data_IF_329633676548
#
_entry.id   IF_329633676548
#
_cell.length_a   1.000
_cell.length_b   1.000
_cell.length_c   1.000
_cell.angle_alpha   90.00
_cell.angle_beta   90.00
_cell.angle_gamma   90.00
#
_symmetry.space_group_name_H-M   'P 1'
#
loop_
_entity.id
_entity.type
_entity.pdbx_description
1 polymer ?
#
# COMPACT_ATOMS: atom_id res chain seq x y z
N UNK A 1 -30.09 -0.12 9.68
CA UNK A 1 -28.88 -1.32 9.29
C UNK A 1 -29.20 -2.57 8.55
N UNK A 2 -29.57 -2.98 7.37
CA UNK A 2 -30.55 -4.15 7.00
C UNK A 2 -29.51 -5.12 7.06
N UNK A 3 -29.46 -6.08 7.58
CA UNK A 3 -28.41 -7.59 7.51
C UNK A 3 -28.00 -8.20 6.59
N UNK A 4 -29.15 -8.24 5.62
CA UNK A 4 -28.25 -8.75 4.53
C UNK A 4 -27.17 -8.02 3.58
N UNK A 5 -27.04 -6.81 3.58
CA UNK A 5 -25.89 -6.03 3.30
C UNK A 5 -24.66 -6.08 3.81
N UNK A 6 -24.81 -6.74 4.74
CA UNK A 6 -23.16 -7.05 5.79
C UNK A 6 -22.90 -8.50 4.66
N UNK A 7 -24.03 -9.39 4.52
CA UNK A 7 -23.79 -10.78 4.09
C UNK A 7 -23.39 -10.54 2.91
N UNK A 8 -23.56 -9.38 1.95
CA UNK A 8 -23.34 -9.27 0.32
C UNK A 8 -21.90 -9.10 0.46
N UNK A 9 -21.15 -7.65 1.58
CA UNK A 9 -19.92 -7.27 1.73
C UNK A 9 -18.64 -8.48 2.03
N UNK A 10 -19.38 -9.32 2.70
CA UNK A 10 -18.58 -10.66 3.42
C UNK A 10 -18.32 -11.33 1.57
N UNK A 11 -19.62 -11.85 1.13
CA UNK A 11 -19.49 -12.79 0.14
C UNK A 11 -18.59 -11.96 -1.03
N UNK A 12 -18.76 -10.56 -1.36
CA UNK A 12 -18.07 -9.87 -2.64
C UNK A 12 -16.47 -10.21 -2.03
N UNK A 13 -15.96 -9.69 -0.56
CA UNK A 13 -14.30 -9.84 0.05
C UNK A 13 -14.41 -11.35 -0.48
N UNK A 14 -15.05 -12.46 0.06
CA UNK A 14 -14.36 -14.00 -0.26
C UNK A 14 -14.29 -13.79 -2.06
N UNK A 15 -14.91 -13.37 -2.65
CA UNK A 15 -14.58 -13.69 -4.43
C UNK A 15 -13.65 -12.62 -4.96
N UNK A 16 -13.43 -10.98 -4.19
CA UNK A 16 -12.25 -10.92 -4.56
C UNK A 16 -10.89 -11.54 -4.24
N UNK A 17 -10.87 -11.91 -2.81
CA UNK A 17 -9.46 -12.32 -2.46
C UNK A 17 -9.04 -13.91 -2.82
N UNK A 18 -10.34 -14.65 -2.77
CA UNK A 18 -10.27 -15.86 -3.86
C UNK A 18 -9.87 -15.82 -5.54
N UNK A 19 -10.50 -14.45 -6.46
CA UNK A 19 -9.33 -14.02 -7.34
C UNK A 19 -8.30 -13.59 -7.37
N UNK A 20 -7.55 -13.21 -6.60
CA UNK A 20 -6.38 -12.56 -5.67
C UNK A 20 -5.55 -13.28 -5.41
N UNK A 21 -5.93 -14.84 -4.97
CA UNK A 21 -4.95 -16.23 -4.51
C UNK A 21 -4.91 -16.78 -6.16
N UNK A 22 -5.69 -16.59 -7.10
CA UNK A 22 -5.64 -17.56 -8.50
C UNK A 22 -4.43 -16.42 -8.96
N UNK A 23 -4.70 -15.27 -8.56
CA UNK A 23 -3.42 -14.62 -9.59
C UNK A 23 -2.05 -14.44 -8.88
N UNK A 24 -1.89 -14.82 -7.45
CA UNK A 24 -0.84 -14.19 -6.85
C UNK A 24 0.18 -16.22 -6.47
N UNK A 25 -0.67 -16.86 -7.24
CA UNK A 25 -0.28 -18.43 -6.53
C UNK A 25 1.20 -18.63 -6.94
N UNK A 26 1.67 -18.00 -7.91
CA UNK A 26 2.84 -18.22 -8.87
C UNK A 26 3.91 -17.18 -9.09
N UNK A 27 3.13 -16.13 -8.15
CA UNK A 27 3.85 -14.40 -7.60
C UNK A 27 4.53 -14.75 -6.30
N UNK A 28 6.08 -14.09 -6.38
CA UNK A 28 7.17 -14.16 -5.19
C UNK A 28 6.29 -12.66 -4.75
N UNK A 29 6.88 -12.74 -3.49
CA UNK A 29 6.73 -11.37 -2.68
C UNK A 29 7.78 -10.16 -3.57
N UNK A 30 7.17 -9.22 -3.44
CA UNK A 30 8.39 -7.82 -3.86
C UNK A 30 9.55 -8.16 -2.63
N UNK A 31 10.64 -7.92 -3.54
CA UNK A 31 11.93 -7.84 -2.50
C UNK A 31 12.37 -6.78 -2.76
N UNK A 32 12.20 -5.77 -3.73
CA UNK A 32 12.40 -4.05 -3.62
C UNK A 32 11.29 -3.80 -4.18
N UNK A 33 10.69 -2.30 -4.03
CA UNK A 33 9.93 -1.40 -4.07
C UNK A 33 10.94 -0.08 -4.41
N UNK A 34 10.26 0.62 -5.23
CA UNK A 34 10.47 2.18 -5.52
C UNK A 34 8.79 2.92 -6.14
N UNK A 35 9.17 4.30 -5.10
CA UNK A 35 8.13 5.04 -5.21
C UNK A 35 8.54 6.07 -5.98
N UNK A 36 7.77 6.71 -7.32
CA UNK A 36 8.09 7.88 -8.08
C UNK A 36 7.01 9.18 -7.53
N UNK A 37 7.86 10.04 -6.81
CA UNK A 37 6.62 11.07 -6.27
C UNK A 37 7.23 10.46 -4.54
N UNK A 38 6.82 11.86 -3.90
CA UNK A 38 7.36 11.96 -2.47
C UNK A 38 6.03 12.77 -1.88
N UNK A 39 4.95 13.23 -2.75
CA UNK A 39 4.14 14.17 -1.85
C UNK A 39 3.43 12.85 -0.90
N UNK A 40 2.30 13.49 -0.30
CA UNK A 40 1.07 12.58 0.65
C UNK A 40 1.09 11.31 0.84
N UNK A 41 0.71 10.71 -0.82
CA UNK A 41 0.31 9.52 -0.81
C UNK A 41 1.63 8.81 -1.51
N UNK A 42 2.69 9.50 -1.89
CA UNK A 42 4.23 8.86 -1.92
C UNK A 42 4.77 8.16 -0.14
N UNK A 43 4.95 9.20 0.33
CA UNK A 43 5.18 8.71 2.16
C UNK A 43 4.36 7.61 2.27
N UNK A 44 3.17 7.70 2.15
CA UNK A 44 2.76 6.56 2.86
C UNK A 44 2.33 5.13 1.98
N UNK A 45 2.70 4.82 0.78
CA UNK A 45 2.93 3.82 0.14
C UNK A 45 4.06 3.37 0.33
N UNK A 46 5.54 3.98 0.59
CA UNK A 46 6.25 4.07 0.85
C UNK A 46 6.68 3.65 2.38
N UNK A 47 5.91 4.13 3.05
CA UNK A 47 5.85 3.94 4.90
C UNK A 47 4.83 2.37 5.22
N UNK A 48 4.18 1.99 4.37
CA UNK A 48 3.66 1.17 3.69
C UNK A 48 4.19 -0.47 3.87
N UNK A 49 4.72 0.03 2.55
CA UNK A 49 6.47 -0.88 2.03
C UNK A 49 7.18 -1.24 2.66
N UNK A 50 7.67 0.09 3.59
CA UNK A 50 8.52 -0.35 4.50
C UNK A 50 8.29 -1.53 5.86
N UNK A 51 7.10 -0.80 6.05
CA UNK A 51 6.23 -1.78 7.07
C UNK A 51 5.97 -3.25 7.01
N UNK A 52 5.50 -3.42 5.64
CA UNK A 52 5.40 -4.90 5.43
C UNK A 52 6.92 -5.29 4.95
N UNK A 53 7.89 -5.63 5.17
CA UNK A 53 9.23 -5.73 5.06
C UNK A 53 9.92 -5.59 4.05
N UNK A 54 9.23 -4.61 3.05
CA UNK A 54 9.96 -4.33 1.62
C UNK A 54 10.37 -3.53 1.25
N UNK A 55 11.97 -3.28 1.15
CA UNK A 55 12.75 -2.63 0.80
C UNK A 55 12.09 -1.61 -0.24
N UNK A 56 12.23 -0.27 0.07
CA UNK A 56 11.65 1.03 -0.38
C UNK A 56 12.46 2.03 -0.89
N UNK A 57 12.26 2.47 -2.24
CA UNK A 57 13.45 3.88 -2.94
C UNK A 57 12.50 4.82 -3.33
N UNK A 58 12.00 5.94 -2.37
CA UNK A 58 11.51 6.50 -2.75
C UNK A 58 12.37 7.89 -3.95
N UNK A 59 11.79 8.66 -4.97
CA UNK A 59 12.32 9.72 -5.61
C UNK A 59 11.61 10.60 -6.19
N UNK A 60 11.91 11.66 -5.86
CA UNK A 60 11.24 13.02 -6.52
C UNK A 60 12.02 13.90 -7.63
N UNK A 61 11.77 14.68 -8.10
CA UNK A 61 12.77 15.91 -8.92
C UNK A 61 12.66 16.98 -7.66
N UNK A 62 11.57 17.20 -7.05
CA UNK A 62 12.13 18.11 -5.92
C UNK A 62 12.89 17.81 -4.45
N UNK A 63 13.52 18.25 -3.46
CA UNK A 63 14.24 17.79 -2.61
C UNK A 63 13.11 18.11 -1.48
N UNK A 64 12.44 19.30 -1.35
CA UNK A 64 11.45 19.61 -0.84
C UNK A 64 10.01 18.88 -0.72
N UNK A 65 9.66 18.21 -1.79
CA UNK A 65 8.98 16.91 -2.16
C UNK A 65 9.37 15.70 -1.08
N UNK A 66 10.95 15.39 -1.07
CA UNK A 66 11.36 14.51 -0.70
C UNK A 66 11.14 14.62 1.34
N UNK A 67 11.79 15.61 1.18
CA UNK A 67 11.57 16.26 2.92
C UNK A 67 9.83 15.77 3.04
N UNK A 68 9.00 16.10 2.71
CA UNK A 68 7.39 16.46 2.87
C UNK A 68 7.36 14.96 3.07
N UNK A 69 7.87 14.06 1.93
CA UNK A 69 6.89 12.52 2.06
C UNK A 69 7.78 11.92 3.25
N UNK A 70 9.07 12.13 3.77
CA UNK A 70 9.87 11.46 4.72
C UNK A 70 8.77 12.33 6.13
N UNK A 71 8.60 13.27 6.29
CA UNK A 71 8.09 13.96 7.27
C UNK A 71 6.49 13.18 7.72
N UNK A 72 6.03 13.09 6.56
CA UNK A 72 4.51 12.52 6.36
C UNK A 72 4.34 11.00 6.55
N UNK A 73 5.83 10.02 6.16
CA UNK A 73 5.49 8.76 6.29
C UNK A 73 5.66 8.63 7.55
N UNK A 74 6.35 9.41 8.51
CA UNK A 74 6.14 8.66 9.83
C UNK A 74 5.25 9.49 10.70
N UNK A 75 4.34 10.41 10.39
CA UNK A 75 3.23 10.98 10.81
C UNK A 75 1.77 9.94 10.88
N UNK A 76 2.23 8.95 9.64
CA UNK A 76 0.85 7.82 9.46
C UNK A 76 1.20 7.05 10.11
N UNK A 77 2.06 6.67 11.21
CA UNK A 77 2.22 5.84 11.83
C UNK A 77 1.12 6.19 13.63
N UNK A 78 0.65 6.84 13.98
CA UNK A 78 -0.37 7.15 14.64
C UNK A 78 -1.58 7.40 13.85
#
# INVERSE_FOLDING_TARGET
>A
MRPARLVGIFLNDQYVKAKAKKLTKDVETPKHAAVLGAGIMGGGIAYQSAWKGVPVVMKDISDKSLTLGYDRSGETAE
#
